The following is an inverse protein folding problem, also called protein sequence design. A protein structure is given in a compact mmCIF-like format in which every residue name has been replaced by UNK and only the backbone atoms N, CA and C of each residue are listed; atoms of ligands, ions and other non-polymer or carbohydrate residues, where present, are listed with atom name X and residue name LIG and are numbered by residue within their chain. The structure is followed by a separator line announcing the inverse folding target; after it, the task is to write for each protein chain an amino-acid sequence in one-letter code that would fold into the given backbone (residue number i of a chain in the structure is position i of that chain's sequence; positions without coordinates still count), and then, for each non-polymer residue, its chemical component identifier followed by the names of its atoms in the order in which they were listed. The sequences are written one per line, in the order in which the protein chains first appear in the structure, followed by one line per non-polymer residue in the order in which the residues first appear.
data_IF_054521766464
#
_entry.id   IF_054521766464
#
_cell.length_a   1.000
_cell.length_b   1.000
_cell.length_c   1.000
_cell.angle_alpha   90.00
_cell.angle_beta   90.00
_cell.angle_gamma   90.00
#
_symmetry.space_group_name_H-M   'P 1'
#
loop_
_entity.id
_entity.type
_entity.pdbx_description
1 polymer ?
#
# COMPACT_ATOMS: atom_id res chain seq x y z
N UNK A 1 1.23 61.85 -50.00
CA UNK A 1 2.54 61.13 -50.56
C UNK A 1 2.66 60.19 -49.64
N UNK A 2 2.64 58.77 -50.03
CA UNK A 2 1.78 57.55 -48.99
C UNK A 2 3.20 56.67 -49.21
N UNK A 3 3.81 56.06 -47.90
CA UNK A 3 4.64 55.07 -47.69
C UNK A 3 4.80 53.91 -48.59
N UNK A 4 5.98 53.30 -49.21
CA UNK A 4 6.07 52.39 -49.66
C UNK A 4 5.56 51.04 -48.70
N UNK A 5 4.24 50.59 -49.19
CA UNK A 5 4.31 49.13 -48.77
C UNK A 5 4.53 48.13 -49.20
N UNK A 6 4.94 46.95 -49.40
CA UNK A 6 5.37 45.56 -49.94
C UNK A 6 5.23 44.38 -48.94
N UNK A 7 3.89 43.81 -49.81
CA UNK A 7 3.33 42.01 -49.34
C UNK A 7 5.23 41.52 -49.42
N UNK A 8 5.44 40.39 -48.07
CA UNK A 8 6.80 39.71 -48.03
C UNK A 8 6.09 37.92 -48.35
N UNK A 9 6.43 37.34 -49.47
CA UNK A 9 6.25 36.15 -49.47
C UNK A 9 6.30 35.29 -48.32
N UNK A 10 7.48 35.51 -47.36
CA UNK A 10 7.11 34.60 -46.42
C UNK A 10 6.48 34.78 -45.19
N UNK A 11 5.28 35.96 -45.33
CA UNK A 11 4.28 36.09 -44.68
C UNK A 11 2.76 35.08 -45.32
N UNK A 12 3.29 34.90 -46.68
CA UNK A 12 2.44 34.54 -47.94
C UNK A 12 2.47 32.52 -47.50
N UNK A 13 3.54 32.38 -47.53
CA UNK A 13 3.84 30.96 -47.48
C UNK A 13 5.52 30.72 -46.74
N UNK A 14 5.46 30.30 -45.69
CA UNK A 14 6.41 29.52 -44.73
C UNK A 14 6.90 28.06 -44.52
N UNK A 15 7.05 27.30 -45.15
CA UNK A 15 7.35 25.98 -45.14
C UNK A 15 7.91 25.57 -43.70
N UNK A 16 8.05 24.49 -43.06
CA UNK A 16 8.86 24.18 -41.83
C UNK A 16 10.15 23.90 -42.29
N UNK A 17 10.96 24.38 -41.42
CA UNK A 17 12.17 23.44 -41.63
C UNK A 17 12.08 21.56 -41.76
N UNK A 18 13.42 21.63 -42.49
CA UNK A 18 13.46 20.30 -42.57
C UNK A 18 13.87 19.67 -41.76
N UNK A 19 13.63 18.67 -41.21
CA UNK A 19 13.46 17.53 -40.14
C UNK A 19 15.11 16.81 -39.96
N UNK A 20 15.29 16.63 -39.11
CA UNK A 20 16.49 15.29 -38.82
C UNK A 20 15.96 13.91 -38.52
N UNK A 21 16.63 13.79 -38.95
CA UNK A 21 16.33 12.23 -39.18
C UNK A 21 17.52 11.54 -38.54
N UNK A 22 16.98 10.78 -37.19
CA UNK A 22 17.33 10.25 -36.08
C UNK A 22 18.19 11.24 -35.08
N UNK A 23 17.90 12.64 -35.37
CA UNK A 23 18.89 14.01 -34.96
C UNK A 23 20.04 14.21 -34.98
N UNK A 24 20.08 13.26 -36.70
CA UNK A 24 21.22 13.70 -36.93
C UNK A 24 21.21 15.02 -37.56
N UNK A 25 22.34 15.87 -37.87
CA UNK A 25 23.11 17.03 -38.35
C UNK A 25 23.87 16.37 -39.60
N UNK A 26 23.67 16.50 -40.75
CA UNK A 26 24.19 15.63 -41.95
C UNK A 26 25.41 15.91 -42.20
N UNK A 27 26.02 17.29 -42.23
CA UNK A 27 27.14 17.74 -41.98
C UNK A 27 27.90 18.92 -40.89
N UNK A 28 27.62 18.07 -39.57
CA UNK A 28 27.82 18.28 -38.22
C UNK A 28 29.53 17.73 -38.03
N UNK A 29 29.62 17.24 -38.75
CA UNK A 29 31.03 17.15 -39.06
C UNK A 29 32.32 17.54 -40.02
N UNK A 30 31.40 18.18 -40.72
CA UNK A 30 32.03 18.72 -41.84
C UNK A 30 32.12 20.15 -41.94
N UNK A 31 30.98 20.70 -40.88
CA UNK A 31 31.16 22.38 -40.67
C UNK A 31 31.87 22.69 -39.55
N UNK A 32 32.42 24.02 -39.19
CA UNK A 32 32.90 24.66 -37.97
C UNK A 32 32.01 25.04 -36.90
N UNK A 33 32.28 24.73 -35.67
CA UNK A 33 31.74 24.91 -34.42
C UNK A 33 31.58 26.25 -34.12
N UNK A 34 30.66 27.18 -34.89
CA UNK A 34 30.08 28.77 -34.91
C UNK A 34 28.99 28.14 -34.31
N UNK A 35 28.70 29.42 -33.10
CA UNK A 35 27.57 30.14 -32.92
C UNK A 35 26.49 30.45 -34.07
N UNK A 36 25.42 29.68 -34.04
CA UNK A 36 24.43 29.68 -35.29
C UNK A 36 23.89 31.53 -35.38
N UNK A 37 24.03 32.10 -36.45
CA UNK A 37 23.74 33.35 -37.04
C UNK A 37 24.46 34.36 -37.54
N UNK A 38 26.00 33.99 -36.77
CA UNK A 38 27.22 34.67 -36.54
C UNK A 38 27.21 35.06 -38.66
N UNK A 39 27.64 33.90 -38.97
CA UNK A 39 27.92 33.82 -40.33
C UNK A 39 26.76 34.56 -41.31
N UNK A 40 25.56 33.74 -40.82
CA UNK A 40 24.32 34.45 -41.44
C UNK A 40 24.12 35.96 -41.63
N UNK A 41 24.94 36.56 -40.90
CA UNK A 41 24.84 37.92 -40.64
C UNK A 41 23.40 38.28 -39.66
N UNK A 42 23.06 37.50 -38.84
CA UNK A 42 22.36 37.46 -37.82
C UNK A 42 22.90 37.90 -36.44
N UNK A 43 22.51 39.51 -35.82
CA UNK A 43 23.76 39.18 -34.90
C UNK A 43 22.64 40.70 -33.97
N UNK A 44 22.98 40.45 -32.71
CA UNK A 44 22.04 41.30 -31.75
C UNK A 44 22.59 41.63 -30.78
N UNK A 45 23.05 42.87 -30.19
CA UNK A 45 23.58 43.22 -28.96
C UNK A 45 22.60 43.12 -27.85
N UNK A 46 21.88 43.27 -27.83
CA UNK A 46 20.62 43.08 -26.57
C UNK A 46 19.62 42.13 -27.05
N UNK A 47 19.21 41.16 -26.47
CA UNK A 47 17.94 39.88 -26.98
C UNK A 47 16.63 41.00 -25.77
N UNK A 48 15.72 41.46 -26.21
CA UNK A 48 14.95 41.65 -25.09
C UNK A 48 13.31 40.12 -25.43
N UNK A 49 13.49 39.63 -24.94
CA UNK A 49 11.91 38.13 -24.68
C UNK A 49 10.90 39.28 -23.68
N UNK A 50 9.55 39.15 -24.87
CA UNK A 50 8.55 39.65 -23.95
C UNK A 50 7.41 38.10 -23.22
N UNK A 51 8.48 36.90 -23.41
CA UNK A 51 7.43 36.17 -22.26
C UNK A 51 8.22 35.87 -21.07
N UNK A 52 9.23 36.99 -20.99
CA UNK A 52 9.96 37.06 -19.79
C UNK A 52 9.01 37.18 -18.74
N UNK A 53 9.43 36.79 -17.37
CA UNK A 53 8.21 37.23 -16.37
C UNK A 53 8.56 39.15 -15.97
N UNK A 54 9.74 39.25 -16.50
CA UNK A 54 10.47 40.98 -16.33
C UNK A 54 9.53 41.68 -16.59
N UNK A 55 9.38 40.96 -18.21
CA UNK A 55 8.76 41.67 -19.10
C UNK A 55 7.37 42.02 -19.32
N UNK A 56 6.73 41.41 -17.78
CA UNK A 56 4.77 40.82 -18.07
C UNK A 56 4.32 42.23 -18.23
N UNK A 57 4.91 43.08 -17.62
CA UNK A 57 4.04 44.75 -17.71
C UNK A 57 3.64 45.11 -19.10
N UNK A 58 5.54 44.96 -19.39
CA UNK A 58 5.61 45.85 -20.75
C UNK A 58 4.59 44.78 -21.82
N UNK A 59 4.32 43.81 -21.89
CA UNK A 59 4.08 42.98 -22.88
C UNK A 59 2.10 43.29 -22.71
N UNK A 60 1.78 43.54 -21.84
CA UNK A 60 0.17 43.92 -21.01
C UNK A 60 0.09 45.38 -21.89
N UNK A 61 0.92 46.33 -21.27
CA UNK A 61 0.43 47.59 -22.18
C UNK A 61 0.73 47.71 -23.73
N UNK A 62 1.25 46.91 -24.02
CA UNK A 62 1.90 47.10 -25.48
C UNK A 62 0.39 46.28 -25.98
N UNK A 63 -0.59 45.37 -25.45
CA UNK A 63 -1.61 45.05 -25.80
C UNK A 63 -3.35 45.65 -25.68
N UNK A 64 -4.04 45.47 -26.75
CA UNK A 64 -5.29 46.08 -26.60
C UNK A 64 -6.37 45.81 -25.54
N UNK A 65 -6.70 47.43 -24.95
CA UNK A 65 -7.63 47.09 -24.34
C UNK A 65 -8.94 46.66 -24.36
N UNK A 66 -9.08 46.41 -25.58
CA UNK A 66 -10.23 45.43 -25.94
C UNK A 66 -10.06 43.69 -26.31
N UNK A 67 -9.01 43.71 -26.14
CA UNK A 67 -8.68 41.64 -26.45
C UNK A 67 -8.63 41.49 -24.76
N UNK A 68 -10.20 40.76 -24.48
CA UNK A 68 -10.01 40.45 -23.09
C UNK A 68 -9.54 38.82 -22.99
N UNK A 69 -8.70 38.20 -22.09
CA UNK A 69 -8.23 37.32 -21.38
C UNK A 69 -9.29 36.99 -20.44
N UNK A 70 -10.28 35.25 -20.66
CA UNK A 70 -10.88 34.47 -19.45
C UNK A 70 -9.89 33.77 -18.84
N UNK A 71 -10.42 33.36 -17.62
CA UNK A 71 -9.80 32.26 -16.66
C UNK A 71 -8.35 32.80 -16.23
N UNK A 72 -8.26 34.27 -15.55
CA UNK A 72 -6.97 34.93 -14.84
C UNK A 72 -6.97 34.42 -13.48
N UNK A 73 -8.44 34.15 -13.11
CA UNK A 73 -8.32 33.39 -11.28
C UNK A 73 -8.05 31.87 -10.77
N UNK A 74 -8.89 31.45 -12.17
CA UNK A 74 -9.76 30.06 -12.11
C UNK A 74 -9.51 29.42 -13.18
N UNK A 75 -9.10 28.38 -13.96
CA UNK A 75 -9.18 27.19 -14.75
C UNK A 75 -10.32 26.51 -14.74
N UNK A 76 -10.16 26.01 -15.81
CA UNK A 76 -11.83 25.32 -16.35
C UNK A 76 -11.76 23.71 -16.00
N UNK A 77 -10.54 23.46 -16.27
CA UNK A 77 -9.60 22.12 -16.13
C UNK A 77 -9.46 21.91 -14.98
N UNK A 78 -10.23 21.09 -13.92
CA UNK A 78 -9.78 20.57 -12.30
C UNK A 78 -7.94 20.75 -12.83
N UNK A 79 -7.47 21.47 -12.02
CA UNK A 79 -5.53 21.04 -11.81
C UNK A 79 -5.13 20.11 -10.84
N UNK A 80 -5.68 19.57 -10.06
CA UNK A 80 -5.59 18.81 -8.55
C UNK A 80 -5.44 17.62 -9.46
N UNK A 81 -5.50 17.04 -10.62
CA UNK A 81 -5.76 15.69 -10.96
C UNK A 81 -4.24 15.34 -11.59
N UNK A 82 -3.33 14.18 -10.97
CA UNK A 82 -2.28 13.93 -11.16
C UNK A 82 -2.21 13.34 -13.34
N UNK A 83 -1.35 14.60 -13.61
CA UNK A 83 -1.44 14.22 -15.44
C UNK A 83 0.43 14.17 -15.18
N UNK A 84 0.60 13.55 -16.43
CA UNK A 84 2.02 13.56 -16.86
C UNK A 84 2.17 14.96 -17.40
N UNK A 85 4.09 15.24 -17.51
CA UNK A 85 4.65 16.10 -18.08
C UNK A 85 4.49 16.14 -19.59
N UNK A 86 5.15 17.13 -20.27
CA UNK A 86 5.73 16.99 -21.54
C UNK A 86 6.28 16.37 -22.19
N UNK A 87 7.01 15.45 -23.34
CA UNK A 87 7.87 14.63 -23.58
C UNK A 87 9.36 15.36 -23.39
N UNK A 88 9.49 16.40 -23.62
CA UNK A 88 10.76 17.10 -23.85
C UNK A 88 10.79 17.29 -21.66
N UNK A 89 10.00 17.90 -21.48
CA UNK A 89 10.10 17.86 -19.88
C UNK A 89 10.37 16.54 -18.90
N UNK A 90 9.87 15.16 -19.49
CA UNK A 90 10.42 14.04 -18.94
C UNK A 90 11.77 13.72 -19.39
N UNK A 91 12.10 14.00 -20.98
CA UNK A 91 13.44 14.39 -20.95
C UNK A 91 14.08 14.80 -20.33
N UNK A 92 14.01 16.36 -20.35
CA UNK A 92 15.14 17.25 -19.79
C UNK A 92 15.23 16.44 -17.93
N UNK A 93 14.10 15.95 -17.35
CA UNK A 93 14.44 15.59 -15.83
C UNK A 93 15.22 14.36 -16.08
N UNK A 94 14.91 13.14 -16.74
CA UNK A 94 15.79 12.39 -17.21
C UNK A 94 17.13 12.28 -17.49
N UNK A 95 17.13 13.52 -18.44
CA UNK A 95 18.95 13.72 -18.21
C UNK A 95 19.73 14.68 -17.29
N UNK A 96 18.97 15.57 -16.50
CA UNK A 96 19.28 16.09 -15.30
C UNK A 96 19.56 15.00 -13.90
N UNK A 97 18.55 14.28 -14.22
CA UNK A 97 18.57 12.99 -12.82
C UNK A 97 19.06 11.96 -13.09
N UNK A 98 20.21 11.93 -13.82
CA UNK A 98 20.06 10.02 -14.18
C UNK A 98 20.40 9.21 -13.09
N UNK A 99 21.42 9.86 -11.72
CA UNK A 99 21.53 8.83 -10.70
C UNK A 99 20.24 8.48 -10.10
N UNK A 100 18.92 8.50 -10.52
CA UNK A 100 17.63 8.16 -9.89
C UNK A 100 17.68 6.87 -10.36
N UNK A 101 18.49 6.33 -11.08
CA UNK A 101 18.32 4.97 -11.83
C UNK A 101 18.40 4.16 -10.83
N UNK A 102 17.90 2.97 -10.58
CA UNK A 102 18.59 1.52 -9.81
C UNK A 102 19.63 1.64 -9.95
N UNK A 103 20.58 0.92 -8.98
CA UNK A 103 21.65 0.02 -8.85
C UNK A 103 22.73 1.29 -9.52
N UNK A 104 22.50 2.71 -9.84
CA UNK A 104 23.42 3.56 -10.43
C UNK A 104 24.91 3.88 -9.54
N UNK A 105 25.10 3.35 -8.67
CA UNK A 105 25.88 3.17 -7.94
C UNK A 105 27.39 2.76 -8.17
N UNK A 106 28.60 3.09 -8.72
CA UNK A 106 29.32 1.82 -8.60
C UNK A 106 29.86 1.10 -7.39
N UNK A 107 29.76 0.04 -7.72
CA UNK A 107 30.19 -1.17 -6.56
C UNK A 107 31.63 -2.52 -7.63
N UNK A 108 32.02 -2.93 -7.00
CA UNK A 108 32.70 -2.07 -5.61
C UNK A 108 33.13 -0.80 -5.46
N UNK A 109 32.99 0.25 -4.43
CA UNK A 109 33.35 1.64 -4.56
C UNK A 109 35.03 2.13 -4.11
N UNK A 110 35.76 2.42 -4.72
CA UNK A 110 36.98 2.57 -4.74
C UNK A 110 37.38 3.97 -4.03
N UNK A 111 37.12 4.62 -4.58
CA UNK A 111 37.26 6.37 -4.33
C UNK A 111 37.06 7.49 -2.82
N UNK A 112 38.67 7.19 -2.04
CA UNK A 112 37.97 7.45 -1.10
C UNK A 112 38.07 9.03 -0.56
N UNK A 113 37.98 10.31 0.05
CA UNK A 113 38.71 11.35 0.54
C UNK A 113 40.50 10.85 0.85
N UNK A 114 40.85 11.62 0.51
CA UNK A 114 42.88 11.59 0.42
C UNK A 114 43.47 10.96 0.13
N UNK A 115 42.60 9.97 -1.07
CA UNK A 115 43.23 9.66 -2.08
C UNK A 115 44.21 10.76 -3.32
N UNK A 116 45.23 9.75 -3.79
CA UNK A 116 45.94 10.46 -4.87
C UNK A 116 45.53 10.10 -6.23
N UNK A 117 44.78 10.61 -7.34
CA UNK A 117 44.55 10.79 -8.53
C UNK A 117 44.46 11.29 -9.56
N UNK A 118 44.86 10.72 -10.60
CA UNK A 118 44.85 11.02 -11.76
C UNK A 118 44.03 10.92 -12.55
N UNK A 119 43.83 12.47 -13.46
CA UNK A 119 42.94 12.89 -14.47
C UNK A 119 42.91 11.87 -15.99
N UNK A 120 42.27 11.26 -16.37
CA UNK A 120 42.89 10.07 -17.85
C UNK A 120 41.95 10.72 -18.94
N UNK A 121 41.02 11.17 -18.94
CA UNK A 121 40.23 11.85 -19.81
C UNK A 121 39.73 12.79 -19.38
N UNK A 122 39.90 13.70 -20.63
CA UNK A 122 38.86 14.94 -20.46
C UNK A 122 39.57 16.39 -20.24
N UNK A 123 39.02 16.96 -20.04
CA UNK A 123 39.63 18.62 -19.46
C UNK A 123 40.54 18.50 -18.23
N UNK A 124 42.19 18.51 -18.26
CA UNK A 124 42.89 18.49 -17.62
C UNK A 124 43.82 16.51 -17.25
N UNK A 125 43.41 16.31 -18.26
CA UNK A 125 44.20 14.49 -18.44
C UNK A 125 45.43 15.06 -18.32
N UNK A 126 46.17 14.23 -17.74
CA UNK A 126 47.26 14.22 -17.08
C UNK A 126 47.65 14.96 -15.58
N UNK A 127 46.79 15.40 -15.10
CA UNK A 127 46.75 16.47 -13.53
C UNK A 127 46.44 14.92 -12.87
N UNK A 128 47.41 15.27 -11.85
CA UNK A 128 47.08 15.24 -10.18
C UNK A 128 46.87 15.18 -9.46
N UNK A 129 46.24 15.22 -8.50
CA UNK A 129 45.58 15.91 -7.11
C UNK A 129 44.53 14.93 -6.24
N UNK A 130 44.79 15.11 -4.79
CA UNK A 130 44.09 14.98 -4.02
C UNK A 130 42.66 15.04 -3.80
N UNK A 131 41.40 13.61 -3.64
CA UNK A 131 40.23 13.51 -3.60
C UNK A 131 40.18 14.49 -2.13
N UNK A 132 39.39 15.36 -2.40
CA UNK A 132 38.65 16.28 -1.43
C UNK A 132 37.52 15.97 -0.48
N UNK A 133 36.34 15.61 -1.61
CA UNK A 133 35.22 14.65 -1.18
C UNK A 133 34.54 14.12 -2.24
N UNK A 134 33.75 13.42 -2.07
CA UNK A 134 33.31 12.24 -2.38
C UNK A 134 31.66 12.11 -2.45
N UNK A 135 30.99 12.33 -3.42
CA UNK A 135 29.51 12.15 -4.07
C UNK A 135 29.13 10.86 -4.64
N UNK A 136 29.08 10.02 -3.92
CA UNK A 136 28.56 8.77 -4.17
C UNK A 136 27.51 8.37 -4.99
N UNK A 137 26.72 8.84 -4.60
CA UNK A 137 25.39 8.37 -4.88
C UNK A 137 25.06 8.98 -6.66
N UNK A 138 26.13 9.76 -6.77
CA UNK A 138 25.97 10.55 -8.40
C UNK A 138 27.52 9.71 -9.36
N UNK A 139 27.98 9.38 -8.33
CA UNK A 139 29.96 8.69 -8.47
C UNK A 139 29.84 10.09 -9.30
N UNK A 140 30.73 10.69 -8.63
CA UNK A 140 31.22 12.12 -8.65
C UNK A 140 32.61 12.25 -8.25
N UNK A 141 33.91 13.02 -8.11
CA UNK A 141 34.76 13.32 -6.93
C UNK A 141 35.22 14.56 -7.15
N UNK A 142 35.70 15.42 -6.14
CA UNK A 142 35.81 16.38 -6.01
C UNK A 142 37.19 16.70 -5.76
N UNK A 143 37.89 16.87 -6.76
CA UNK A 143 39.54 16.49 -6.51
C UNK A 143 40.61 17.92 -6.93
N UNK A 144 41.11 18.20 -6.01
CA UNK A 144 42.08 19.60 -5.50
C UNK A 144 43.02 19.94 -6.56
N UNK A 145 42.47 21.90 -6.95
CA UNK A 145 43.19 22.24 -7.79
C UNK A 145 42.92 21.68 -9.22
N UNK A 146 41.50 20.88 -9.54
CA UNK A 146 41.32 20.61 -10.45
C UNK A 146 39.87 20.33 -11.17
N UNK A 147 39.51 21.31 -12.09
CA UNK A 147 37.93 21.73 -12.31
C UNK A 147 37.65 22.97 -11.89
N UNK A 148 38.09 23.64 -11.49
CA UNK A 148 37.76 25.03 -10.95
C UNK A 148 37.41 25.68 -11.54
N UNK A 149 36.07 25.65 -11.14
CA UNK A 149 34.98 27.06 -12.00
C UNK A 149 34.41 28.17 -10.84
N UNK A 150 34.22 29.51 -11.23
CA UNK A 150 33.77 30.48 -10.49
C UNK A 150 32.40 29.91 -10.41
N UNK A 151 32.11 30.14 -9.01
CA UNK A 151 30.32 29.65 -8.01
C UNK A 151 30.32 31.19 -8.20
N UNK A 152 29.29 31.68 -8.80
CA UNK A 152 28.85 33.06 -8.55
C UNK A 152 27.42 32.69 -7.18
N UNK A 153 27.69 33.33 -6.36
CA UNK A 153 26.97 33.68 -5.08
C UNK A 153 26.13 34.90 -4.90
N UNK A 154 24.47 34.84 -5.33
CA UNK A 154 23.46 36.27 -5.85
C UNK A 154 23.62 37.30 -4.52
N UNK A 155 23.71 38.39 -5.06
CA UNK A 155 24.02 39.44 -4.13
C UNK A 155 22.19 39.81 -3.01
N UNK A 156 22.53 39.59 -1.15
CA UNK A 156 21.29 39.64 -0.29
C UNK A 156 21.29 41.07 -0.33
N UNK A 157 19.98 41.41 0.72
CA UNK A 157 19.78 43.04 0.94
C UNK A 157 21.66 43.24 1.40
N UNK A 158 22.15 42.45 2.89
CA UNK A 158 23.55 42.50 3.37
C UNK A 158 24.89 42.35 2.78
N UNK A 159 24.89 42.17 1.29
CA UNK A 159 25.98 41.24 0.69
C UNK A 159 25.92 41.44 -0.65
N UNK A 160 26.80 41.75 -1.36
CA UNK A 160 27.00 42.20 -2.53
C UNK A 160 27.46 40.91 -3.22
N UNK A 161 26.69 40.68 -4.81
CA UNK A 161 27.27 39.65 -5.54
C UNK A 161 28.88 39.03 -5.13
N UNK A 162 28.93 37.98 -4.99
CA UNK A 162 30.51 37.57 -5.07
C UNK A 162 30.31 36.14 -5.78
N UNK A 163 31.64 36.30 -6.25
CA UNK A 163 32.35 35.33 -7.40
C UNK A 163 33.55 34.45 -6.53
N UNK A 164 33.22 33.28 -5.50
CA UNK A 164 34.03 32.44 -5.39
C UNK A 164 34.86 31.09 -6.60
N UNK A 165 35.65 30.66 -6.20
CA UNK A 165 36.12 29.52 -6.73
C UNK A 165 35.93 28.46 -6.25
N UNK A 166 35.72 27.73 -6.56
CA UNK A 166 35.87 26.37 -6.00
C UNK A 166 36.10 24.87 -7.07
N UNK A 167 36.30 23.92 -6.30
CA UNK A 167 36.73 22.68 -7.10
C UNK A 167 35.06 22.00 -7.17
N UNK A 168 35.10 21.59 -8.84
CA UNK A 168 33.86 21.21 -9.18
C UNK A 168 33.75 19.94 -9.12
N UNK A 169 32.76 18.83 -9.30
CA UNK A 169 32.85 17.16 -8.91
C UNK A 169 33.12 16.87 -10.73
N UNK A 170 33.71 15.87 -10.54
CA UNK A 170 34.39 15.18 -11.63
C UNK A 170 33.87 13.36 -11.49
N UNK A 171 33.40 13.06 -12.72
CA UNK A 171 32.57 11.65 -12.83
C UNK A 171 33.89 10.90 -12.72
N UNK A 172 33.60 10.02 -11.51
CA UNK A 172 34.57 8.89 -11.30
C UNK A 172 35.19 8.16 -12.34
N UNK A 173 35.10 8.09 -13.76
CA UNK A 173 35.38 6.77 -14.70
C UNK A 173 36.01 7.45 -15.41
N UNK A 174 36.63 9.00 -15.50
CA UNK A 174 38.02 9.96 -15.84
C UNK A 174 38.96 10.14 -15.11
N UNK A 175 39.12 9.10 -13.52
CA UNK A 175 40.13 9.69 -13.15
C UNK A 175 40.55 7.74 -12.64
N UNK A 176 41.84 7.60 -12.29
CA UNK A 176 42.63 6.49 -11.98
C UNK A 176 43.11 7.02 -10.56
N UNK A 177 43.53 5.87 -9.39
CA UNK A 177 44.09 6.03 -8.76
C UNK A 177 46.27 6.13 -8.94
N UNK A 178 46.64 6.77 -7.86
CA UNK A 178 48.12 6.39 -8.44
C UNK A 178 48.54 6.25 -7.49
N UNK A 179 49.57 4.91 -7.72
CA UNK A 179 50.30 4.12 -6.44
C UNK A 179 50.90 4.94 -5.25
N UNK A 180 50.78 5.29 -3.88
CA UNK A 180 51.84 5.92 -3.39
C UNK A 180 53.35 5.71 -3.52
N UNK A 181 53.45 3.79 -3.86
CA UNK A 181 54.88 3.84 -4.05
C UNK A 181 55.30 3.70 -4.92
N UNK A 182 55.14 3.45 -6.27
CA UNK A 182 55.45 3.33 -7.66
C UNK A 182 55.50 5.11 -8.27
N UNK A 183 54.27 6.01 -7.81
CA UNK A 183 53.82 7.31 -7.94
C UNK A 183 53.49 7.26 -9.68
N UNK A 184 52.64 6.35 -10.07
CA UNK A 184 52.60 5.96 -11.36
C UNK A 184 51.01 5.68 -11.31
N UNK A 185 50.11 5.30 -12.43
CA UNK A 185 48.79 5.12 -12.18
C UNK A 185 48.36 3.45 -12.11
N UNK A 186 47.44 3.22 -11.76
CA UNK A 186 47.28 1.62 -10.90
C UNK A 186 45.75 1.62 -11.12
N UNK A 187 45.68 -0.05 -11.09
CA UNK A 187 44.48 -0.52 -11.08
C UNK A 187 44.32 -1.44 -9.60
N UNK A 188 42.99 -0.62 -9.09
CA UNK A 188 42.85 -1.02 -7.43
C UNK A 188 41.78 -1.98 -7.48
N UNK A 189 41.81 -3.08 -6.68
CA UNK A 189 40.70 -4.31 -6.31
C UNK A 189 40.64 -3.62 -5.01
N UNK A 190 39.22 -4.40 -4.47
CA UNK A 190 38.46 -4.61 -3.32
C UNK A 190 38.84 -5.92 -2.71
N UNK A 191 39.66 -6.13 -1.49
CA UNK A 191 40.29 -7.27 -0.71
C UNK A 191 39.35 -7.18 0.89
N UNK A 192 39.53 -9.06 1.03
CA UNK A 192 39.42 -8.62 2.57
C UNK A 192 40.19 -9.10 3.38
N UNK A 193 40.77 -8.54 4.19
CA UNK A 193 42.53 -8.75 4.91
C UNK A 193 41.75 -9.01 6.42
N UNK A 194 41.81 -9.91 7.24
CA UNK A 194 41.86 -9.95 8.46
C UNK A 194 42.74 -8.99 9.11
N UNK A 195 42.28 -7.61 10.29
CA UNK A 195 43.10 -7.37 11.28
C UNK A 195 43.50 -8.20 12.31
N UNK A 196 45.19 -7.68 12.20
CA UNK A 196 45.64 -8.68 13.15
C UNK A 196 45.30 -8.09 14.60
N UNK A 197 45.18 -7.36 14.96
CA UNK A 197 44.70 -6.42 16.35
C UNK A 197 43.48 -6.85 16.82
N UNK A 198 42.29 -6.43 15.77
CA UNK A 198 41.03 -6.85 16.09
C UNK A 198 40.01 -8.12 15.91
N UNK A 199 40.95 -8.80 14.78
CA UNK A 199 40.69 -9.95 14.34
C UNK A 199 39.44 -9.75 14.03
N UNK A 200 38.62 -8.69 13.39
CA UNK A 200 37.86 -8.79 12.80
C UNK A 200 38.17 -8.38 10.99
N UNK A 201 37.53 -9.03 9.89
CA UNK A 201 37.31 -9.14 8.37
C UNK A 201 36.96 -7.38 8.13
N UNK A 202 38.47 -6.49 7.65
CA UNK A 202 37.78 -5.49 6.79
C UNK A 202 38.44 -5.48 6.04
N UNK A 203 37.56 -4.48 5.14
CA UNK A 203 37.58 -4.19 3.77
C UNK A 203 38.87 -3.10 3.30
N UNK A 204 39.79 -3.83 1.76
CA UNK A 204 41.02 -2.58 2.03
C UNK A 204 41.33 -3.11 0.69
N UNK A 205 41.76 -1.62 -0.27
CA UNK A 205 41.90 -1.55 -1.53
C UNK A 205 43.28 -2.11 -1.79
N UNK A 206 43.63 -2.90 -2.93
CA UNK A 206 45.22 -3.66 -3.11
C UNK A 206 45.05 -2.75 -4.48
N UNK A 207 46.61 -1.86 -4.43
CA UNK A 207 47.00 -2.08 -5.83
C UNK A 207 47.44 -3.39 -6.89
N UNK A 208 47.08 -3.39 -7.71
CA UNK A 208 47.71 -4.69 -8.16
C UNK A 208 49.01 -4.54 -8.73
N UNK A 209 49.85 -3.93 -9.03
CA UNK A 209 50.98 -4.13 -9.37
C UNK A 209 51.98 -4.15 -8.61
N UNK A 210 52.10 -3.27 -7.70
CA UNK A 210 53.01 -3.20 -6.30
C UNK A 210 52.94 -3.95 -5.16
N UNK A 211 51.12 -3.81 -4.89
CA UNK A 211 50.69 -5.14 -4.00
C UNK A 211 50.49 -4.22 -2.71
N UNK A 212 50.53 -3.22 -2.80
CA UNK A 212 50.05 -2.33 -1.54
C UNK A 212 48.77 -2.23 -1.36
N UNK A 213 48.69 -2.17 -0.08
CA UNK A 213 47.09 -2.00 0.23
C UNK A 213 46.93 -0.74 1.19
N UNK A 214 45.76 0.06 0.77
CA UNK A 214 45.23 1.00 1.39
C UNK A 214 43.74 0.95 1.85
N UNK A 215 43.94 1.60 3.34
CA UNK A 215 43.35 1.74 4.27
C UNK A 215 41.84 2.51 3.43
N UNK A 216 40.62 1.73 3.77
CA UNK A 216 39.63 2.97 3.84
C UNK A 216 39.64 3.76 4.95
N UNK A 217 39.32 5.33 4.56
CA UNK A 217 39.82 6.04 5.82
C UNK A 217 38.03 5.93 6.42
N UNK A 218 38.08 6.33 7.73
CA UNK A 218 36.52 6.90 8.75
C UNK A 218 36.49 7.86 7.85
N UNK A 219 35.10 7.73 7.87
CA UNK A 219 34.37 9.04 7.57
C UNK A 219 34.75 10.02 8.71
N UNK A 220 35.03 11.43 8.05
CA UNK A 220 34.78 12.38 9.05
C UNK A 220 33.32 13.17 9.60
N UNK A 221 33.35 12.63 10.72
CA UNK A 221 32.26 13.06 11.23
C UNK A 221 32.47 14.49 11.55
N UNK A 222 32.82 15.57 11.30
CA UNK A 222 31.88 16.76 11.65
C UNK A 222 30.55 16.41 12.51
N UNK A 223 30.48 16.32 13.70
CA UNK A 223 29.44 15.95 14.71
C UNK A 223 28.86 17.59 15.01
N UNK A 224 27.67 17.73 14.24
CA UNK A 224 27.07 18.28 14.86
C UNK A 224 26.18 18.23 16.32
N UNK A 225 27.20 19.24 17.21
CA UNK A 225 26.37 19.03 18.50
C UNK A 225 24.96 19.18 18.76
N UNK A 226 24.55 17.78 19.73
CA UNK A 226 22.85 18.10 20.08
C UNK A 226 22.91 19.26 20.95
N UNK A 227 21.54 19.24 21.05
CA UNK A 227 20.85 20.18 22.24
C UNK A 227 20.86 19.79 23.69
N UNK A 228 21.79 20.11 24.61
CA UNK A 228 22.13 18.92 25.24
C UNK A 228 21.17 19.26 26.70
N UNK A 229 19.91 20.37 26.83
CA UNK A 229 18.97 20.38 27.49
C UNK A 229 17.83 19.14 27.18
N UNK A 230 17.71 18.31 26.37
CA UNK A 230 16.60 17.45 25.34
C UNK A 230 17.85 16.06 25.01
N UNK A 231 18.59 16.24 25.06
CA UNK A 231 19.80 15.31 24.85
C UNK A 231 20.14 14.27 26.63
N UNK A 232 19.77 13.11 26.89
CA UNK A 232 19.81 12.42 27.83
C UNK A 232 21.67 12.27 27.51
N UNK A 233 21.90 12.20 29.41
CA UNK A 233 23.33 11.94 28.69
C UNK A 233 23.55 10.35 29.38
N UNK A 234 24.96 10.10 28.23
CA UNK A 234 24.69 8.30 28.16
C UNK A 234 24.97 7.72 29.15
N UNK A 235 25.69 8.20 30.17
CA UNK A 235 25.40 7.27 31.59
C UNK A 235 24.23 6.47 32.03
N UNK A 236 22.91 7.52 31.94
CA UNK A 236 21.57 7.38 32.36
C UNK A 236 20.91 6.92 30.96
N UNK A 237 21.28 6.59 29.88
CA UNK A 237 20.86 6.09 28.88
C UNK A 237 21.01 4.62 28.29
N UNK A 238 22.68 4.49 29.30
CA UNK A 238 23.34 2.86 29.22
C UNK A 238 22.93 2.37 30.30
N UNK A 239 22.56 2.91 31.65
CA UNK A 239 21.87 2.42 32.26
C UNK A 239 21.25 1.26 32.32
N UNK A 240 21.30 0.00 32.71
CA UNK A 240 20.71 -1.14 31.92
C UNK A 240 19.54 -1.76 33.30
N UNK A 241 18.36 -0.97 33.24
CA UNK A 241 17.34 -1.10 34.05
C UNK A 241 16.50 -2.23 33.91
N UNK A 242 16.61 -2.93 33.02
CA UNK A 242 15.36 -3.74 32.46
C UNK A 242 15.59 -4.86 32.91
N UNK A 243 14.52 -5.28 33.82
CA UNK A 243 14.31 -6.50 34.46
C UNK A 243 13.58 -7.66 33.76
N UNK A 244 13.90 -8.26 32.88
CA UNK A 244 13.18 -9.38 31.72
C UNK A 244 11.96 -9.92 32.56
N UNK A 245 12.43 -10.72 34.07
CA UNK A 245 11.46 -11.60 34.34
C UNK A 245 10.48 -11.39 35.19
N UNK A 246 10.64 -10.12 35.46
CA UNK A 246 9.67 -9.32 36.22
C UNK A 246 8.69 -8.82 35.48
N UNK A 247 8.91 -7.94 34.39
CA UNK A 247 8.10 -7.53 33.43
C UNK A 247 7.24 -8.67 32.20
N UNK A 248 8.38 -9.71 31.93
CA UNK A 248 7.19 -10.75 31.12
C UNK A 248 6.14 -11.37 31.67
N UNK A 249 6.63 -11.54 33.22
CA UNK A 249 5.33 -12.04 33.67
C UNK A 249 4.41 -11.44 34.29
N UNK A 250 3.81 -10.21 34.41
CA UNK A 250 3.30 -9.13 34.06
C UNK A 250 2.22 -9.29 32.46
N UNK A 251 3.28 -8.63 31.84
CA UNK A 251 3.24 -8.73 30.66
C UNK A 251 2.44 -10.35 29.75
N UNK A 252 2.97 -11.16 30.18
CA UNK A 252 2.25 -12.64 29.96
C UNK A 252 0.90 -12.84 30.76
N UNK A 253 0.90 -12.83 32.21
CA UNK A 253 -0.58 -12.52 32.70
C UNK A 253 -1.68 -11.67 32.23
N UNK A 254 -1.40 -10.27 31.69
CA UNK A 254 -2.52 -9.58 31.37
C UNK A 254 -2.83 -10.11 30.26
N UNK A 255 -1.76 -11.19 29.20
CA UNK A 255 -2.28 -11.16 28.20
C UNK A 255 -3.54 -12.55 28.41
N UNK A 256 -2.93 -13.44 29.47
CA UNK A 256 -3.44 -15.13 29.43
C UNK A 256 -4.67 -14.61 29.91
N UNK A 257 -5.15 -13.39 30.66
CA UNK A 257 -6.07 -13.21 31.49
C UNK A 257 -6.81 -12.54 30.21
N UNK A 258 -6.65 -12.07 29.97
CA UNK A 258 -7.17 -11.30 28.05
C UNK A 258 -8.00 -12.75 27.14
N UNK A 259 -6.73 -13.38 27.25
CA UNK A 259 -7.39 -14.75 26.09
C UNK A 259 -8.23 -15.72 27.01
N UNK A 260 -7.73 -16.19 28.61
CA UNK A 260 -9.29 -16.36 29.17
C UNK A 260 -10.52 -16.19 29.12
N UNK A 261 -10.79 -14.64 29.22
CA UNK A 261 -11.84 -14.14 29.47
C UNK A 261 -12.64 -14.57 27.94
N UNK A 262 -11.94 -14.24 27.01
CA UNK A 262 -12.35 -14.11 25.32
C UNK A 262 -12.84 -15.43 25.37
N UNK A 263 -12.32 -16.75 25.70
CA UNK A 263 -12.36 -17.95 26.03
C UNK A 263 -13.59 -18.51 26.62
N UNK A 264 -13.86 -17.44 27.96
CA UNK A 264 -14.86 -17.59 28.84
C UNK A 264 -16.70 -17.65 28.38
N UNK A 265 -16.08 -16.12 27.51
CA UNK A 265 -17.06 -15.98 26.60
C UNK A 265 -17.26 -16.61 25.34
N UNK A 266 -16.57 -17.40 24.93
CA UNK A 266 -17.12 -18.40 23.75
C UNK A 266 -17.88 -20.09 24.20
N UNK A 267 -17.00 -19.90 25.80
CA UNK A 267 -18.04 -21.01 26.24
C UNK A 267 -19.60 -20.80 26.69
N UNK A 268 -19.43 -19.36 26.95
CA UNK A 268 -21.00 -18.82 27.60
C UNK A 268 -21.52 -18.63 26.39
N UNK A 269 -21.69 -18.62 25.35
CA UNK A 269 -22.23 -18.89 24.07
C UNK A 269 -22.42 -20.57 23.51
N UNK A 270 -21.56 -20.75 23.68
CA UNK A 270 -21.57 -22.22 23.26
C UNK A 270 -22.57 -23.04 24.57
N UNK A 271 -22.69 -22.58 25.44
CA UNK A 271 -23.62 -23.12 26.31
C UNK A 271 -24.88 -22.74 26.48
N UNK A 272 -25.10 -21.36 26.05
CA UNK A 272 -26.26 -21.40 25.84
C UNK A 272 -27.10 -21.62 24.41
N UNK A 273 -26.23 -21.90 23.65
CA UNK A 273 -27.02 -22.64 22.44
C UNK A 273 -27.42 -24.39 22.67
N UNK A 274 -26.24 -25.21 23.92
CA UNK A 274 -26.70 -26.04 24.12
C UNK A 274 -27.52 -26.78 25.19
N UNK A 275 -27.51 -26.03 25.86
CA UNK A 275 -28.69 -25.64 27.45
C UNK A 275 -30.35 -25.86 26.80
N UNK A 276 -30.46 -25.42 26.21
CA UNK A 276 -32.00 -25.82 25.68
C UNK A 276 -32.27 -26.90 24.65
N UNK A 277 -31.34 -27.52 24.23
CA UNK A 277 -31.18 -28.73 23.83
C UNK A 277 -31.28 -29.87 24.86
N UNK A 278 -30.33 -29.94 25.94
CA UNK A 278 -30.36 -30.48 27.19
C UNK A 278 -31.61 -30.69 27.62
N UNK A 279 -31.82 -29.30 27.93
CA UNK A 279 -33.30 -29.62 28.89
C UNK A 279 -34.56 -29.89 27.99
N UNK A 280 -34.41 -30.02 26.98
CA UNK A 280 -35.46 -30.65 25.77
C UNK A 280 -35.53 -32.00 25.78
N UNK A 281 -34.36 -32.17 25.45
CA UNK A 281 -34.08 -34.05 25.73
C UNK A 281 -34.39 -34.58 27.27
N UNK A 282 -34.39 -33.60 28.27
CA UNK A 282 -34.94 -34.30 29.48
C UNK A 282 -36.57 -33.84 30.09
N UNK A 283 -36.76 -33.14 29.13
CA UNK A 283 -38.43 -32.78 29.04
C UNK A 283 -38.91 -33.92 28.00
N UNK A 284 -38.45 -34.25 27.04
CA UNK A 284 -38.82 -35.53 26.31
C UNK A 284 -38.67 -36.98 26.90
N UNK A 285 -37.24 -37.18 27.80
CA UNK A 285 -37.23 -38.30 28.67
C UNK A 285 -38.26 -38.47 29.36
N UNK A 286 -38.38 -37.12 30.29
CA UNK A 286 -39.60 -36.77 31.18
C UNK A 286 -41.04 -37.41 30.91
N UNK A 287 -41.29 -36.99 29.48
CA UNK A 287 -42.59 -37.53 29.06
C UNK A 287 -42.97 -38.60 28.19
N UNK A 288 -41.04 -39.44 27.99
CA UNK A 288 -41.44 -40.53 27.46
C UNK A 288 -41.33 -41.65 28.90
N UNK A 289 -41.32 -41.42 29.70
CA UNK A 289 -41.27 -42.03 30.98
C UNK A 289 -43.10 -42.09 31.70
N UNK A 290 -43.58 -40.73 31.20
CA UNK A 290 -44.93 -40.53 31.71
C UNK A 290 -45.80 -41.45 30.93
N UNK A 291 -45.52 -41.17 29.48
CA UNK A 291 -46.30 -42.20 28.48
C UNK A 291 -46.47 -43.67 28.81
N UNK A 292 -45.11 -43.93 29.43
CA UNK A 292 -44.98 -45.81 29.24
C UNK A 292 -45.57 -46.01 30.58
N UNK A 293 -45.95 -45.14 31.27
CA UNK A 293 -46.97 -44.93 32.43
C UNK A 293 -48.02 -45.31 32.20
N UNK A 294 -48.68 -44.26 30.91
CA UNK A 294 -50.09 -43.95 30.82
C UNK A 294 -50.16 -45.52 30.03
N UNK A 295 -49.22 -46.16 28.84
CA UNK A 295 -49.27 -47.28 28.05
C UNK A 295 -49.73 -48.39 28.62
N UNK A 296 -48.94 -48.44 30.00
CA UNK A 296 -48.73 -49.37 30.81
C UNK A 296 -50.20 -49.93 31.39
N UNK A 297 -50.87 -48.17 32.24
CA UNK A 297 -52.23 -48.19 32.70
C UNK A 297 -53.56 -49.04 31.65
N UNK A 298 -53.32 -49.05 30.46
CA UNK A 298 -53.87 -48.43 29.46
C UNK A 298 -53.63 -50.17 29.22
N UNK A 299 -53.16 -50.89 28.70
CA UNK A 299 -52.67 -52.43 28.86
C UNK A 299 -53.38 -53.17 30.06
N UNK A 300 -53.07 -52.79 31.16
CA UNK A 300 -53.17 -53.24 32.38
C UNK A 300 -54.84 -53.38 32.53
N UNK A 301 -55.34 -51.79 31.92
CA UNK A 301 -56.92 -51.85 32.22
C UNK A 301 -58.02 -52.65 30.79
N UNK A 302 -57.17 -52.82 30.08
CA UNK A 302 -57.52 -53.71 28.35
C UNK A 302 -57.04 -55.17 28.97
N UNK A 303 -56.02 -55.28 29.61
CA UNK A 303 -56.74 -56.91 30.44
C UNK A 303 -57.13 -57.20 31.39
N UNK A 304 -57.56 -56.42 32.27
CA UNK A 304 -57.80 -56.55 33.01
C UNK A 304 -59.92 -56.83 32.72
N UNK A 305 -60.02 -56.21 32.15
CA UNK A 305 -61.34 -56.01 30.83
C UNK A 305 -61.39 -56.90 30.36
N UNK A 306 -60.68 -57.84 29.66
CA UNK A 306 -60.34 -59.06 29.17
C UNK A 306 -60.38 -59.96 29.74
N UNK A 307 -59.67 -60.19 30.97
CA UNK A 307 -59.79 -61.10 32.52
C UNK A 307 -61.50 -61.18 32.97
N UNK A 308 -61.84 -60.02 33.32
CA UNK A 308 -63.23 -59.89 33.55
C UNK A 308 -63.80 -60.51 32.19
N UNK A 309 -64.11 -60.43 31.06
CA UNK A 309 -64.58 -61.05 30.18
C UNK A 309 -64.69 -62.03 29.47
N UNK A 310 -63.72 -62.97 29.94
CA UNK A 310 -63.39 -64.22 29.57
C UNK A 310 -62.78 -65.41 30.68
N UNK A 311 -62.39 -65.12 31.80
CA UNK A 311 -61.71 -65.94 32.98
C UNK A 311 -62.87 -65.62 34.27
N UNK A 312 -62.86 -67.07 35.01
CA UNK A 312 -63.54 -67.08 36.47
C UNK A 312 -62.81 -66.49 37.27
N UNK A 313 -62.18 -65.50 37.37
CA UNK A 313 -61.87 -64.54 38.88
C UNK A 313 -62.51 -63.48 39.14
N UNK A 314 -62.62 -63.41 40.80
CA UNK A 314 -63.03 -62.76 40.91
C UNK A 314 -63.79 -61.25 40.33
N UNK A 315 -65.09 -60.81 41.00
CA UNK A 315 -65.26 -59.17 40.64
C UNK A 315 -65.13 -58.48 41.13
N UNK A 316 -64.56 -57.22 40.25
CA UNK A 316 -64.02 -56.13 40.59
C UNK A 316 -64.84 -55.75 41.85
N UNK A 317 -64.30 -54.62 43.21
CA UNK A 317 -64.95 -54.05 44.17
C UNK A 317 -66.55 -53.36 43.29
N UNK A 318 -67.45 -53.32 43.83
CA UNK A 318 -69.00 -52.29 43.49
C UNK A 318 -68.56 -51.06 43.09
N UNK A 319 -67.79 -50.01 44.10
CA UNK A 319 -67.45 -48.92 43.85
C UNK A 319 -66.99 -48.50 42.76
N UNK A 320 -65.98 -49.39 41.79
CA UNK A 320 -65.09 -49.73 40.89
C UNK A 320 -66.42 -50.04 39.85
N UNK A 321 -66.92 -50.29 39.97
CA UNK A 321 -68.37 -51.28 38.62
C UNK A 321 -68.63 -50.00 38.59
N UNK A 322 -69.11 -49.37 39.59
CA UNK A 322 -70.51 -48.11 39.19
C UNK A 322 -69.59 -46.86 38.51
N UNK A 323 -68.11 -46.38 39.00
CA UNK A 323 -67.15 -45.67 37.87
C UNK A 323 -67.04 -45.64 37.16
N UNK A 324 -67.03 -46.99 36.59
CA UNK A 324 -66.56 -47.79 35.13
C UNK A 324 -67.62 -47.78 34.22
N UNK A 325 -69.31 -47.52 34.59
CA UNK A 325 -70.26 -47.58 34.26
C UNK A 325 -70.91 -46.01 34.11
N UNK A 326 -70.19 -45.12 34.74
CA UNK A 326 -70.31 -43.80 34.48
C UNK A 326 -69.50 -43.61 33.57
N UNK A 327 -68.58 -43.48 33.50
CA UNK A 327 -67.48 -43.45 32.51
C UNK A 327 -67.81 -44.05 31.29
N UNK A 328 -68.19 -45.12 30.76
CA UNK A 328 -69.02 -45.74 29.96
C UNK A 328 -69.93 -44.82 29.32
N UNK A 329 -70.56 -44.37 30.12
CA UNK A 329 -71.93 -43.71 29.93
C UNK A 329 -71.65 -42.02 29.24
N UNK A 330 -70.38 -41.74 29.92
CA UNK A 330 -69.60 -40.56 29.49
C UNK A 330 -69.23 -41.08 28.18
N UNK A 331 -68.25 -41.76 28.06
CA UNK A 331 -67.65 -42.25 26.64
C UNK A 331 -68.58 -42.44 25.48
N UNK A 332 -70.05 -43.06 25.68
CA UNK A 332 -71.08 -43.35 25.01
C UNK A 332 -71.71 -41.89 24.17
N UNK A 333 -71.84 -40.79 25.24
CA UNK A 333 -72.49 -39.65 25.00
C UNK A 333 -71.15 -38.59 24.49
N UNK A 334 -70.14 -38.82 24.56
CA UNK A 334 -68.99 -37.95 23.98
C UNK A 334 -68.73 -38.70 22.20
N UNK A 335 -69.03 -40.21 22.22
CA UNK A 335 -68.75 -41.01 21.03
C UNK A 335 -70.39 -40.40 19.97
N UNK A 336 -71.49 -40.27 20.99
CA UNK A 336 -72.76 -40.04 19.97
C UNK A 336 -72.53 -38.44 19.69
N UNK A 337 -71.72 -37.49 20.19
CA UNK A 337 -71.85 -36.24 20.10
C UNK A 337 -70.30 -36.03 19.16
N UNK A 338 -69.84 -36.97 18.71
CA UNK A 338 -68.64 -36.83 17.78
C UNK A 338 -69.19 -37.16 16.33
N UNK A 339 -70.08 -38.59 16.80
CA UNK A 339 -71.13 -38.84 15.59
C UNK A 339 -71.65 -37.91 14.73
N UNK A 340 -72.78 -37.19 15.77
CA UNK A 340 -73.41 -36.38 15.32
C UNK A 340 -72.86 -35.32 14.62
N UNK A 341 -71.45 -34.86 15.10
CA UNK A 341 -70.65 -33.73 14.13
C UNK A 341 -70.34 -34.79 13.32
N UNK A 342 -69.82 -35.55 13.14
CA UNK A 342 -69.59 -36.53 11.90
C UNK A 342 -70.20 -36.26 10.84
N UNK A 343 -71.45 -36.72 11.51
CA UNK A 343 -73.35 -37.15 10.35
C UNK A 343 -73.59 -35.77 10.01
N UNK A 344 -73.23 -34.61 11.05
CA UNK A 344 -73.52 -33.23 10.29
C UNK A 344 -72.56 -32.90 9.44
N UNK A 345 -70.94 -33.21 9.27
CA UNK A 345 -70.59 -33.02 8.35
C UNK A 345 -70.54 -33.85 6.93
N UNK A 346 -71.40 -35.34 7.07
CA UNK A 346 -71.53 -35.97 5.94
C UNK A 346 -72.54 -36.23 5.31
N UNK A 347 -73.62 -34.91 5.65
CA UNK A 347 -74.58 -34.70 4.80
C UNK A 347 -75.24 -35.95 3.75
N UNK A 348 -76.42 -36.53 4.51
CA UNK A 348 -77.42 -37.16 3.68
C UNK A 348 -78.44 -36.54 3.31
N UNK A 349 -78.18 -35.96 1.60
CA UNK A 349 -79.42 -35.10 1.13
C UNK A 349 -80.61 -36.71 0.08
N UNK A 350 -81.72 -37.16 0.20
CA UNK A 350 -82.26 -37.54 -0.50
C UNK A 350 -82.94 -36.82 -1.87
N UNK A 351 -83.00 -37.33 -3.13
CA UNK A 351 -82.64 -36.90 -4.32
C UNK A 351 -84.29 -35.91 -4.97
N UNK A 352 -83.37 -34.33 -5.10
CA UNK A 352 -84.03 -33.56 -6.29
C UNK A 352 -83.17 -32.94 -6.17
N UNK A 353 -82.49 -32.78 -7.81
CA UNK A 353 -81.95 -31.61 -8.14
C UNK A 353 -80.37 -31.79 -8.31
N UNK A 354 -79.68 -32.77 -8.97
CA UNK A 354 -78.06 -32.87 -9.27
C UNK A 354 -77.91 -32.74 -10.55
N UNK A 355 -77.37 -31.74 -10.54
CA UNK A 355 -76.12 -31.15 -12.21
C UNK A 355 -75.77 -30.14 -11.81
N UNK A 356 -74.54 -29.70 -10.77
CA UNK A 356 -73.21 -29.04 -11.51
C UNK A 356 -72.31 -29.24 -10.83
N UNK A 357 -71.21 -29.74 -10.98
CA UNK A 357 -70.11 -29.74 -10.56
C UNK A 357 -68.99 -30.51 -11.75
N UNK A 358 -68.17 -29.13 -11.84
CA UNK A 358 -66.66 -29.14 -12.63
C UNK A 358 -66.50 -27.90 -12.87
N UNK A 359 -64.79 -27.79 -12.37
CA UNK A 359 -63.82 -26.87 -12.01
C UNK A 359 -64.08 -25.74 -11.34
N UNK A 360 -63.06 -25.37 -10.27
CA UNK A 360 -61.22 -25.06 -11.14
C UNK A 360 -60.52 -25.32 -9.58
N UNK A 361 -59.38 -24.96 -10.06
CA UNK A 361 -57.86 -26.09 -9.71
C UNK A 361 -57.38 -24.45 -9.08
N UNK A 362 -56.13 -24.27 -8.94
CA UNK A 362 -55.28 -22.98 -8.68
C UNK A 362 -54.98 -22.56 -7.32
N UNK A 363 -53.58 -22.30 -6.75
CA UNK A 363 -52.61 -22.27 -6.73
C UNK A 363 -51.69 -22.57 -6.03
N UNK A 364 -50.85 -22.82 -6.00
CA UNK A 364 -49.53 -23.20 -4.92
C UNK A 364 -48.98 -21.64 -4.09
N UNK A 365 -48.41 -21.75 -2.94
CA UNK A 365 -48.38 -21.25 -2.46
C UNK A 365 -46.66 -20.86 -2.30
N UNK A 366 -46.36 -19.42 -2.80
CA UNK A 366 -45.22 -19.28 -3.14
C UNK A 366 -45.18 -17.91 -1.65
N UNK A 367 -44.58 -17.98 -0.43
CA UNK A 367 -42.72 -17.61 -1.07
C UNK A 367 -41.83 -17.73 0.39
N UNK A 368 -40.64 -18.32 0.28
CA UNK A 368 -39.71 -18.28 0.65
C UNK A 368 -38.41 -17.49 0.70
N UNK A 369 -38.04 -15.86 1.15
CA UNK A 369 -37.02 -15.73 0.61
C UNK A 369 -36.04 -15.99 1.07
N UNK A 370 -34.81 -16.68 0.97
CA UNK A 370 -33.89 -16.65 1.41
C UNK A 370 -32.99 -15.21 1.81
N UNK A 371 -32.74 -14.50 2.45
CA UNK A 371 -31.53 -13.43 2.48
C UNK A 371 -30.78 -14.13 4.21
N UNK A 372 -29.55 -14.76 4.36
CA UNK A 372 -28.32 -13.84 4.04
C UNK A 372 -27.13 -14.42 4.40
N UNK A 373 -26.05 -14.01 4.54
CA UNK A 373 -25.00 -13.87 5.10
C UNK A 373 -23.96 -15.09 6.32
N UNK A 374 -23.26 -15.34 4.91
CA UNK A 374 -21.92 -15.95 5.20
C UNK A 374 -20.72 -15.43 6.52
N UNK A 375 -20.82 -15.82 7.16
CA UNK A 375 -19.80 -15.68 8.57
C UNK A 375 -18.23 -15.65 7.74
N UNK A 376 -17.29 -15.24 7.39
CA UNK A 376 -15.82 -15.29 7.62
C UNK A 376 -15.44 -14.38 8.98
N UNK A 377 -14.95 -14.95 9.63
CA UNK A 377 -13.37 -15.52 10.06
C UNK A 377 -12.67 -14.06 10.83
N UNK A 378 -12.33 -14.16 12.07
CA UNK A 378 -11.41 -13.96 12.77
C UNK A 378 -10.53 -14.94 13.55
#
# INVERSE_FOLDING_TARGET
MYARFRTRSKFYFRPARPLRAYNVDANKLRRPKIKRGLLNGVYSDETVDLRDRERLELLEAMRHPRERDFYQDHTYHNQWIRRDLEKHQKQNLSGRYNYFAPDFEISPWIWYPGDIVEVVSGEGAGQRGTIIAVVKYKNEIIVQNINVQDVVIPASESRPEQVVQREHPICVTRVQHVDPSTNEVCVIEMVKVRNKETGEMEEKRMSLQSGVLLPIPPPSDDLQVGDPLKDTPIQDADEATYDREAEMAVLVEKRLQAMEDHFVQTLKESYEFHEPLRRRNAEDMRQFQTDVVDAASMILGERLLEAGAFGEGSPLPAEWQEAITAHIEEIEAEMEESLEKERADMGYEDPSESADQMDGLEEDTDSCEASGGVSTGV
#
